data_IF_568915781067
#
_entry.id   IF_568915781067
#
_cell.length_a   1.000
_cell.length_b   1.000
_cell.length_c   1.000
_cell.angle_alpha   90.00
_cell.angle_beta   90.00
_cell.angle_gamma   90.00
#
_symmetry.space_group_name_H-M   'P 1'
#
loop_
_entity.id
_entity.type
_entity.pdbx_description
1 polymer ?
#
# COMPACT_ATOMS: atom_id res chain seq x y z
N UNK A 1 9.40 -46.50 -41.78
CA UNK A 1 8.71 -45.61 -41.15
C UNK A 1 8.32 -46.27 -39.56
N UNK A 2 8.78 -45.27 -38.94
CA UNK A 2 8.73 -45.55 -37.28
C UNK A 2 7.93 -44.86 -36.80
N UNK A 3 6.80 -46.05 -36.10
CA UNK A 3 5.94 -45.23 -34.59
C UNK A 3 6.65 -44.61 -33.79
N UNK A 4 6.68 -43.46 -33.67
CA UNK A 4 6.56 -42.44 -32.38
C UNK A 4 5.92 -43.10 -30.89
N UNK A 5 6.33 -43.60 -29.84
CA UNK A 5 5.85 -43.86 -29.30
C UNK A 5 5.65 -42.76 -28.02
N UNK A 6 4.06 -42.97 -28.15
CA UNK A 6 3.29 -41.84 -26.91
C UNK A 6 3.86 -41.77 -25.45
N UNK A 7 4.84 -41.81 -25.12
CA UNK A 7 4.95 -41.27 -23.81
C UNK A 7 3.89 -40.49 -22.77
N UNK A 8 3.07 -41.39 -22.71
CA UNK A 8 2.30 -40.97 -21.62
C UNK A 8 2.62 -40.65 -20.28
N UNK A 9 3.24 -39.39 -19.95
CA UNK A 9 3.78 -39.38 -19.16
C UNK A 9 2.17 -38.53 -17.73
N UNK A 10 1.87 -38.98 -16.92
CA UNK A 10 0.46 -38.85 -16.32
C UNK A 10 1.01 -37.12 -15.30
N UNK A 11 0.77 -36.40 -16.23
CA UNK A 11 1.03 -34.99 -16.06
C UNK A 11 -0.15 -34.95 -14.91
N UNK A 12 0.61 -33.92 -13.79
CA UNK A 12 -0.10 -33.69 -12.11
C UNK A 12 -1.26 -32.58 -12.95
N UNK A 13 -3.00 -32.49 -12.68
CA UNK A 13 -3.74 -31.81 -13.54
C UNK A 13 -3.46 -30.43 -13.19
N UNK A 14 -2.59 -30.31 -11.91
CA UNK A 14 -2.49 -28.87 -11.16
C UNK A 14 -1.63 -28.05 -12.16
N UNK A 15 -0.37 -29.05 -12.77
CA UNK A 15 0.54 -28.61 -14.13
C UNK A 15 -0.07 -28.38 -15.43
N UNK A 16 -1.67 -28.84 -15.43
CA UNK A 16 -1.83 -28.82 -17.12
C UNK A 16 -2.15 -26.94 -17.26
N UNK A 17 -1.65 -26.85 -18.42
CA UNK A 17 -1.34 -25.41 -19.05
C UNK A 17 -2.34 -25.27 -19.92
N UNK A 18 -3.04 -24.54 -20.45
CA UNK A 18 -3.59 -24.14 -21.28
C UNK A 18 -2.77 -23.41 -22.44
N UNK A 19 -1.77 -24.29 -22.70
CA UNK A 19 -0.59 -23.73 -23.73
C UNK A 19 0.08 -24.65 -24.65
N UNK A 20 0.24 -24.55 -26.23
CA UNK A 20 1.08 -25.55 -26.75
C UNK A 20 2.36 -26.02 -26.13
N UNK A 21 2.47 -27.09 -25.73
CA UNK A 21 3.69 -27.86 -24.67
C UNK A 21 5.27 -27.41 -25.38
N UNK A 22 4.83 -27.48 -26.99
CA UNK A 22 6.22 -27.49 -27.78
C UNK A 22 6.15 -26.51 -28.97
N UNK A 23 7.11 -25.40 -28.91
CA UNK A 23 7.11 -24.53 -30.20
C UNK A 23 8.24 -25.17 -30.59
N UNK A 24 8.07 -24.62 -32.29
CA UNK A 24 9.33 -24.79 -33.25
C UNK A 24 10.24 -23.35 -33.43
N UNK A 25 11.38 -23.46 -32.96
CA UNK A 25 12.15 -22.64 -32.83
C UNK A 25 12.37 -21.60 -34.11
N UNK A 26 12.18 -21.98 -35.59
CA UNK A 26 12.57 -22.11 -36.55
C UNK A 26 11.36 -20.98 -37.52
N UNK A 27 9.52 -21.23 -36.59
CA UNK A 27 8.43 -20.67 -37.17
C UNK A 27 8.47 -19.69 -36.70
N UNK A 28 7.69 -18.29 -37.34
CA UNK A 28 7.62 -17.00 -36.96
C UNK A 28 7.18 -16.93 -35.36
N UNK A 29 7.80 -16.49 -34.70
CA UNK A 29 7.09 -15.78 -33.88
C UNK A 29 5.85 -15.40 -32.67
N UNK A 30 5.15 -15.39 -34.34
CA UNK A 30 3.74 -15.08 -34.13
C UNK A 30 3.02 -14.97 -35.51
N UNK A 31 1.77 -15.84 -35.52
CA UNK A 31 1.13 -16.05 -36.90
C UNK A 31 0.10 -14.48 -37.24
N UNK A 32 0.36 -13.65 -36.32
CA UNK A 32 -0.72 -12.81 -35.85
C UNK A 32 0.05 -11.05 -36.67
N UNK A 33 -0.58 -10.50 -37.64
CA UNK A 33 0.03 -8.95 -38.19
C UNK A 33 0.44 -8.35 -36.83
N UNK A 34 1.63 -7.44 -37.54
CA UNK A 34 1.72 -6.09 -36.33
C UNK A 34 0.23 -5.32 -35.90
N UNK A 35 0.27 -5.02 -35.17
CA UNK A 35 -1.21 -4.06 -34.60
C UNK A 35 -2.69 -5.31 -33.97
N UNK A 36 -2.36 -6.49 -34.91
CA UNK A 36 -3.34 -7.34 -34.49
C UNK A 36 -3.51 -7.65 -33.11
N UNK A 37 -4.84 -7.67 -32.56
CA UNK A 37 -4.41 -7.93 -31.04
C UNK A 37 -5.08 -9.54 -30.43
N UNK A 38 -4.26 -10.39 -30.12
CA UNK A 38 -4.68 -11.88 -29.52
C UNK A 38 -6.13 -11.98 -28.85
N UNK A 39 -6.55 -12.70 -30.05
CA UNK A 39 -8.42 -13.02 -29.64
C UNK A 39 -8.57 -13.81 -28.15
N UNK A 40 -7.27 -14.65 -27.60
CA UNK A 40 -7.57 -15.45 -26.61
C UNK A 40 -7.38 -14.24 -25.24
N UNK A 41 -7.03 -13.54 -25.20
CA UNK A 41 -6.43 -12.41 -24.42
C UNK A 41 -7.98 -11.90 -24.30
N UNK A 42 -8.52 -11.64 -25.04
CA UNK A 42 -10.03 -10.82 -25.14
C UNK A 42 -11.54 -11.66 -24.36
N UNK A 43 -11.25 -13.33 -24.70
CA UNK A 43 -12.07 -13.82 -24.33
C UNK A 43 -11.88 -14.41 -22.76
N UNK A 44 -10.54 -14.27 -22.23
CA UNK A 44 -10.16 -14.45 -20.21
C UNK A 44 -10.50 -12.83 -19.95
N UNK A 45 -9.94 -11.76 -20.52
CA UNK A 45 -10.15 -10.80 -19.69
C UNK A 45 -11.53 -9.88 -20.16
N UNK A 46 -12.59 -10.18 -20.26
CA UNK A 46 -13.96 -9.23 -20.99
C UNK A 46 -13.75 -7.97 -20.31
N UNK A 47 -13.01 -7.30 -19.39
CA UNK A 47 -12.94 -6.32 -18.53
C UNK A 47 -11.89 -5.27 -19.38
N UNK A 48 -11.10 -6.06 -19.90
CA UNK A 48 -9.89 -5.12 -20.93
C UNK A 48 -10.50 -5.06 -22.48
N UNK A 49 -11.23 -5.82 -22.77
CA UNK A 49 -11.87 -5.45 -23.69
C UNK A 49 -13.16 -4.40 -24.05
N UNK A 50 -12.99 -3.78 -23.18
CA UNK A 50 -13.37 -2.20 -23.17
C UNK A 50 -12.70 -1.23 -23.93
N UNK A 51 -13.36 -1.26 -25.08
CA UNK A 51 -12.62 -0.22 -26.11
C UNK A 51 -12.35 1.31 -25.50
N UNK A 52 -11.26 1.85 -25.54
CA UNK A 52 -10.75 3.02 -25.04
C UNK A 52 -12.20 4.31 -25.15
N UNK A 53 -12.85 4.51 -25.91
CA UNK A 53 -14.26 5.21 -26.01
C UNK A 53 -14.88 5.00 -24.61
N UNK A 54 -15.09 3.87 -24.57
CA UNK A 54 -16.01 3.55 -23.28
C UNK A 54 -15.46 3.82 -21.69
N UNK A 55 -14.31 3.60 -21.74
CA UNK A 55 -13.35 4.10 -20.92
C UNK A 55 -13.56 6.08 -20.26
N UNK A 56 -13.38 6.59 -21.70
CA UNK A 56 -13.57 7.79 -21.85
C UNK A 56 -15.04 8.61 -21.49
N UNK A 57 -16.21 7.70 -21.72
CA UNK A 57 -17.06 7.86 -21.52
C UNK A 57 -17.34 7.41 -20.25
N UNK A 58 -17.43 6.91 -19.12
CA UNK A 58 -17.28 6.59 -17.92
C UNK A 58 -16.17 7.76 -16.99
N UNK A 59 -15.03 7.75 -17.74
CA UNK A 59 -14.87 9.03 -17.10
C UNK A 59 -15.40 9.95 -16.94
N UNK A 60 -16.12 10.63 -17.93
CA UNK A 60 -16.90 11.98 -18.23
C UNK A 60 -18.13 11.80 -17.42
N UNK A 61 -18.75 10.71 -17.53
CA UNK A 61 -19.63 10.73 -16.20
C UNK A 61 -19.19 10.70 -14.69
N UNK A 62 -18.60 10.33 -14.15
CA UNK A 62 -17.58 10.16 -13.41
C UNK A 62 -17.65 11.62 -12.65
N UNK A 63 -16.53 12.41 -13.61
CA UNK A 63 -16.80 14.01 -13.50
C UNK A 63 -17.85 15.15 -13.26
N UNK A 64 -18.49 14.52 -14.03
CA UNK A 64 -19.71 14.83 -14.00
C UNK A 64 -20.70 14.66 -12.71
N UNK A 65 -20.59 13.76 -11.95
CA UNK A 65 -21.08 12.91 -10.80
C UNK A 65 -20.62 13.91 -9.40
N UNK A 66 -19.24 14.13 -9.75
CA UNK A 66 -18.60 14.84 -8.76
C UNK A 66 -18.52 16.18 -8.88
N UNK A 67 -18.77 17.04 -9.87
CA UNK A 67 -19.41 18.28 -10.08
C UNK A 67 -21.03 18.22 -9.10
N UNK A 68 -21.77 17.85 -9.72
CA UNK A 68 -23.38 17.22 -9.17
C UNK A 68 -23.12 17.57 -7.86
N UNK A 69 -22.04 16.81 -6.92
CA UNK A 69 -21.84 16.64 -5.70
C UNK A 69 -20.97 18.23 -5.15
N UNK A 70 -20.51 18.37 -6.10
CA UNK A 70 -19.35 19.98 -5.32
C UNK A 70 -20.82 21.00 -5.17
N UNK A 71 -21.74 21.16 -5.99
CA UNK A 71 -22.09 22.15 -6.22
C UNK A 71 -23.80 21.84 -5.12
N UNK A 72 -24.19 20.62 -5.15
CA UNK A 72 -24.93 19.98 -4.03
C UNK A 72 -24.42 20.96 -2.92
N UNK A 73 -23.13 20.81 -2.13
CA UNK A 73 -22.87 21.27 -1.43
C UNK A 73 -22.81 22.74 -0.85
N UNK A 74 -22.40 23.20 -2.52
CA UNK A 74 -22.72 24.93 -2.30
C UNK A 74 -23.39 25.17 -1.87
N UNK A 75 -25.01 25.07 -2.45
CA UNK A 75 -26.10 25.31 -2.11
C UNK A 75 -26.94 24.48 -1.26
N UNK A 76 -26.05 23.51 -0.31
CA UNK A 76 -26.92 23.21 0.93
C UNK A 76 -25.81 23.78 1.97
N UNK A 77 -25.24 25.11 1.84
CA UNK A 77 -24.20 25.73 2.80
C UNK A 77 -24.85 27.23 2.40
N UNK A 78 -26.22 27.44 1.75
CA UNK A 78 -26.54 28.87 1.71
C UNK A 78 -27.82 29.13 3.18
N UNK A 79 -26.98 29.71 3.70
CA UNK A 79 -28.15 29.70 5.06
C UNK A 79 -29.37 30.31 5.00
N UNK A 80 -30.09 29.27 5.09
CA UNK A 80 -31.67 30.09 5.18
C UNK A 80 -32.28 30.91 6.25
N UNK A 81 -31.87 32.06 5.74
CA UNK A 81 -32.02 33.30 6.49
C UNK A 81 -33.81 33.89 6.35
N UNK A 82 -34.18 33.39 7.00
CA UNK A 82 -35.92 33.59 7.78
C UNK A 82 -35.74 33.80 9.02
N UNK A 83 -35.14 34.36 9.73
CA UNK A 83 -35.30 34.94 10.93
C UNK A 83 -35.10 36.44 11.02
N UNK A 84 -36.22 37.57 10.56
CA UNK A 84 -36.18 38.32 11.34
C UNK A 84 -36.76 38.63 12.77
N UNK A 85 -35.65 39.22 13.43
CA UNK A 85 -36.25 39.82 14.92
C UNK A 85 -34.37 40.01 15.49
N UNK A 86 -33.92 41.54 15.58
CA UNK A 86 -33.73 41.79 16.92
C UNK A 86 -32.42 41.04 16.89
N UNK A 87 -31.42 41.17 16.34
CA UNK A 87 -29.76 41.46 17.14
C UNK A 87 -28.63 42.70 16.63
N UNK A 88 -29.14 43.51 17.51
CA UNK A 88 -28.58 44.77 17.96
C UNK A 88 -26.86 44.36 17.14
N UNK A 89 -26.83 45.46 16.40
CA UNK A 89 -25.10 45.61 15.56
C UNK A 89 -24.17 45.44 16.74
N UNK A 90 -23.72 44.81 17.53
CA UNK A 90 -22.83 44.74 18.28
C UNK A 90 -21.04 44.75 16.92
N UNK A 91 -20.84 45.83 16.90
CA UNK A 91 -19.20 46.39 16.46
C UNK A 91 -18.03 46.23 16.97
N UNK A 92 -17.94 44.73 17.69
CA UNK A 92 -16.58 44.50 17.91
C UNK A 92 -16.15 42.97 17.71
N UNK A 93 -16.33 42.82 16.65
CA UNK A 93 -15.82 41.56 15.34
C UNK A 93 -14.91 41.80 14.38
N UNK A 94 -13.86 43.08 14.18
CA UNK A 94 -13.27 43.05 13.90
C UNK A 94 -11.39 42.89 14.02
N UNK A 95 -11.49 41.94 15.28
CA UNK A 95 -10.36 41.21 15.62
C UNK A 95 -10.44 40.21 16.38
N UNK A 96 -11.65 39.48 16.13
CA UNK A 96 -10.91 38.13 16.30
C UNK A 96 -10.50 37.41 14.98
N UNK A 97 -8.84 37.35 15.09
CA UNK A 97 -8.44 36.26 14.61
C UNK A 97 -9.05 34.75 14.37
N UNK A 98 -9.00 35.09 13.39
CA UNK A 98 -9.27 33.40 12.65
C UNK A 98 -9.22 32.55 13.41
N UNK A 99 -9.89 31.60 13.86
CA UNK A 99 -9.67 30.61 14.98
C UNK A 99 -8.49 30.02 14.49
N UNK A 100 -6.96 29.34 15.15
CA UNK A 100 -6.26 28.98 14.65
C UNK A 100 -6.73 27.72 14.00
N UNK A 101 -6.07 27.58 12.75
CA UNK A 101 -6.41 26.27 11.96
C UNK A 101 -6.17 25.12 12.40
N UNK A 102 -5.04 25.29 13.62
CA UNK A 102 -4.87 23.87 14.60
C UNK A 102 -5.78 23.80 15.42
N UNK A 103 -7.12 24.56 15.15
CA UNK A 103 -8.20 24.11 16.64
C UNK A 103 -8.95 23.66 16.03
N UNK A 104 -9.20 23.90 14.78
CA UNK A 104 -10.35 23.46 13.61
C UNK A 104 -9.79 22.43 13.14
N UNK A 105 -8.34 22.20 12.94
CA UNK A 105 -7.83 20.87 12.29
C UNK A 105 -7.90 19.78 13.50
N UNK A 106 -7.71 20.05 14.70
CA UNK A 106 -7.51 19.39 16.31
C UNK A 106 -9.54 19.34 16.42
N UNK A 107 -10.72 19.77 16.01
CA UNK A 107 -12.02 19.14 16.41
C UNK A 107 -12.25 18.34 15.44
N UNK A 108 -12.20 18.32 13.99
CA UNK A 108 -11.96 17.67 12.92
C UNK A 108 -11.45 16.39 13.33
N UNK A 109 -10.23 16.27 13.82
CA UNK A 109 -9.72 14.95 14.05
C UNK A 109 -10.29 14.25 15.02
N UNK A 110 -10.68 15.05 16.48
CA UNK A 110 -11.85 14.45 17.39
C UNK A 110 -12.78 13.80 16.75
N UNK A 111 -13.72 15.08 16.00
CA UNK A 111 -14.77 13.90 15.08
C UNK A 111 -14.28 12.39 14.53
N UNK A 112 -13.33 12.66 13.42
CA UNK A 112 -12.98 11.72 12.97
C UNK A 112 -12.82 10.61 13.75
N UNK A 113 -11.85 10.52 15.00
CA UNK A 113 -11.68 9.30 16.09
C UNK A 113 -12.65 8.81 16.80
N UNK A 114 -13.87 9.49 17.11
CA UNK A 114 -14.76 9.43 17.61
C UNK A 114 -15.96 8.25 16.54
N UNK A 115 -15.81 8.62 15.70
CA UNK A 115 -16.35 7.88 14.47
C UNK A 115 -16.61 6.36 14.15
N UNK A 116 -14.63 6.55 14.52
CA UNK A 116 -14.12 5.64 14.53
C UNK A 116 -13.90 4.35 15.74
N UNK A 117 -13.95 5.09 16.87
CA UNK A 117 -14.47 4.75 17.51
C UNK A 117 -16.07 4.49 18.33
N UNK A 118 -17.19 4.69 17.75
CA UNK A 118 -18.52 4.20 17.41
C UNK A 118 -18.78 2.81 16.42
N UNK A 119 -17.92 3.03 15.47
CA UNK A 119 -17.78 1.65 14.51
C UNK A 119 -17.06 0.46 15.07
N UNK A 120 -16.42 0.66 16.16
CA UNK A 120 -15.74 -0.43 16.21
C UNK A 120 -16.41 -0.79 17.77
N UNK A 121 -17.91 -1.83 17.51
CA UNK A 121 -18.53 -2.37 18.61
C UNK A 121 -17.39 -3.29 19.29
N UNK A 122 -16.82 -3.15 20.39
CA UNK A 122 -15.80 -3.06 21.24
C UNK A 122 -15.74 -5.47 20.52
N UNK A 123 -14.82 -6.32 20.32
CA UNK A 123 -14.50 -7.32 20.03
C UNK A 123 -15.04 -8.09 21.07
N UNK A 124 -15.32 -7.55 22.40
CA UNK A 124 -15.86 -8.53 23.61
C UNK A 124 -17.31 -8.20 23.49
N UNK A 125 -18.27 -7.14 22.89
CA UNK A 125 -19.42 -7.48 22.44
C UNK A 125 -19.38 -8.60 21.29
N UNK A 126 -18.58 -8.36 20.32
CA UNK A 126 -19.14 -9.57 18.79
C UNK A 126 -18.63 -10.68 19.73
N UNK A 127 -17.50 -10.80 20.33
CA UNK A 127 -18.10 -12.25 21.24
C UNK A 127 -19.46 -12.51 22.29
N UNK A 128 -19.88 -11.83 22.62
CA UNK A 128 -20.81 -11.84 23.33
C UNK A 128 -22.26 -12.32 22.56
N UNK A 129 -22.59 -12.15 21.38
CA UNK A 129 -23.38 -12.38 20.53
C UNK A 129 -22.96 -13.66 19.87
N UNK A 130 -21.55 -14.21 19.89
CA UNK A 130 -21.35 -15.74 19.01
C UNK A 130 -22.20 -16.93 20.07
N UNK A 131 -22.92 -17.18 19.43
CA UNK A 131 -23.40 -18.72 20.02
C UNK A 131 -22.95 -19.76 19.92
N UNK A 132 -22.33 -19.98 20.73
CA UNK A 132 -21.17 -21.28 21.14
C UNK A 132 -21.82 -22.38 19.86
N UNK A 133 -21.19 -22.31 19.06
CA UNK A 133 -20.94 -23.31 17.83
C UNK A 133 -21.61 -24.69 18.12
N UNK A 134 -22.75 -25.02 17.67
CA UNK A 134 -23.51 -26.72 18.49
C UNK A 134 -22.00 -27.48 17.27
N UNK A 135 -21.33 -27.75 17.08
CA UNK A 135 -20.22 -28.56 16.66
C UNK A 135 -20.64 -30.28 16.29
N UNK A 136 -21.55 -30.57 15.52
CA UNK A 136 -21.99 -31.89 15.87
C UNK A 136 -20.88 -32.83 15.53
N UNK A 137 -20.43 -33.60 16.45
CA UNK A 137 -19.45 -34.62 16.65
C UNK A 137 -19.25 -35.32 15.50
N UNK A 138 -19.68 -35.26 14.25
CA UNK A 138 -18.76 -36.62 13.48
C UNK A 138 -18.09 -37.17 14.17
N UNK A 139 -18.16 -38.28 14.06
CA UNK A 139 -17.04 -39.71 14.64
C UNK A 139 -16.08 -40.03 13.47
N UNK A 140 -15.51 -39.82 12.84
CA UNK A 140 -14.11 -39.65 12.23
C UNK A 140 -13.27 -41.05 12.46
N UNK A 141 -14.18 -42.21 12.07
CA UNK A 141 -13.21 -43.70 12.70
C UNK A 141 -12.09 -43.61 11.34
N UNK A 142 -11.35 -43.18 11.98
CA UNK A 142 -9.67 -43.64 11.24
C UNK A 142 -9.23 -44.99 11.33
N UNK A 143 -9.81 -45.67 10.15
CA UNK A 143 -8.98 -47.15 9.82
C UNK A 143 -7.42 -47.19 9.87
N UNK A 144 -6.80 -47.30 10.98
CA UNK A 144 -5.58 -47.61 10.97
C UNK A 144 -5.62 -49.18 9.84
N UNK A 145 -4.54 -49.49 9.01
CA UNK A 145 -4.34 -50.97 7.59
C UNK A 145 -2.77 -50.95 8.62
N UNK A 146 -3.27 -52.03 9.29
CA UNK A 146 -1.95 -52.99 9.68
C UNK A 146 -1.19 -53.69 8.92
N UNK A 147 -0.20 -53.29 8.25
CA UNK A 147 0.82 -53.95 7.50
C UNK A 147 1.82 -55.04 8.69
N UNK A 148 2.28 -56.29 7.68
CA UNK A 148 2.73 -56.82 8.63
C UNK A 148 4.72 -56.44 8.28
N UNK A 149 5.94 -57.49 9.26
CA UNK A 149 7.07 -57.09 9.62
C UNK A 149 7.48 -57.72 8.62
N UNK A 150 8.22 -57.53 7.41
CA UNK A 150 9.25 -58.28 6.85
C UNK A 150 10.96 -57.70 7.00
N UNK A 151 11.40 -58.95 7.15
CA UNK A 151 12.57 -58.99 7.95
C UNK A 151 13.60 -58.00 7.34
N UNK A 152 14.40 -57.78 7.94
CA UNK A 152 16.56 -57.44 7.56
C UNK A 152 16.42 -56.85 6.17
N UNK A 153 16.75 -55.37 6.21
CA UNK A 153 17.71 -54.83 5.25
C UNK A 153 18.56 -53.74 6.02
N UNK A 154 19.85 -54.08 6.28
CA UNK A 154 20.88 -52.67 6.94
C UNK A 154 20.43 -51.28 5.97
N UNK A 155 20.04 -50.20 7.14
CA UNK A 155 19.70 -49.25 6.38
C UNK A 155 21.46 -48.52 5.98
N UNK A 156 21.54 -48.46 4.72
CA UNK A 156 22.43 -47.50 4.20
C UNK A 156 23.01 -46.54 5.13
N UNK A 157 24.22 -46.22 5.20
CA UNK A 157 24.60 -45.10 6.55
C UNK A 157 24.47 -43.76 5.19
N UNK A 158 23.34 -42.86 6.08
CA UNK A 158 23.22 -41.81 5.86
C UNK A 158 24.32 -40.97 6.65
N UNK A 159 25.54 -40.69 5.82
CA UNK A 159 26.74 -39.70 6.01
C UNK A 159 26.89 -38.38 5.76
N UNK A 160 26.25 -37.71 6.79
CA UNK A 160 26.37 -36.50 6.82
C UNK A 160 25.56 -35.21 7.60
N UNK A 161 24.62 -36.04 8.78
CA UNK A 161 24.31 -35.01 9.55
C UNK A 161 24.60 -34.84 11.16
N UNK A 162 25.71 -35.52 11.46
CA UNK A 162 26.33 -34.80 12.75
C UNK A 162 27.21 -33.68 13.01
N UNK A 163 26.56 -32.31 13.01
CA UNK A 163 27.13 -31.39 12.93
C UNK A 163 26.19 -31.08 14.56
N UNK A 164 26.62 -32.28 15.50
CA UNK A 164 26.16 -31.66 17.16
C UNK A 164 27.67 -31.47 17.45
N UNK A 165 28.51 -30.38 17.37
CA UNK A 165 29.93 -30.37 17.71
C UNK A 165 29.58 -28.86 18.83
N UNK A 166 29.11 -29.24 20.00
CA UNK A 166 29.27 -28.07 21.04
C UNK A 166 29.82 -26.86 21.02
N UNK A 167 29.18 -26.60 20.16
CA UNK A 167 29.39 -25.26 20.06
C UNK A 167 27.83 -24.28 21.44
N UNK A 168 28.70 -23.94 22.36
CA UNK A 168 28.33 -23.31 23.64
C UNK A 168 26.80 -22.54 23.11
N UNK A 169 26.24 -22.89 23.48
CA UNK A 169 24.61 -22.37 23.10
C UNK A 169 24.51 -20.48 23.04
N UNK A 170 25.10 -20.00 22.19
CA UNK A 170 25.10 -17.94 22.38
C UNK A 170 23.83 -17.78 23.69
N UNK A 171 24.07 -16.86 24.71
CA UNK A 171 22.93 -16.08 24.99
C UNK A 171 22.01 -15.89 24.16
N UNK A 172 20.57 -16.52 24.44
CA UNK A 172 19.42 -16.46 23.57
C UNK A 172 19.15 -14.32 23.23
N UNK A 173 19.67 -13.84 23.99
CA UNK A 173 19.51 -12.59 24.25
C UNK A 173 20.71 -11.82 22.84
N UNK A 174 21.69 -12.64 22.69
CA UNK A 174 22.77 -12.24 21.45
C UNK A 174 22.35 -12.31 20.60
N UNK A 175 21.87 -13.82 20.28
CA UNK A 175 20.84 -14.72 18.86
C UNK A 175 19.80 -13.45 18.74
N UNK A 176 19.09 -13.34 19.46
CA UNK A 176 18.05 -11.97 19.39
C UNK A 176 18.46 -10.70 18.66
N UNK A 177 19.62 -10.05 19.41
CA UNK A 177 20.28 -9.14 19.00
C UNK A 177 20.50 -9.20 17.51
N UNK A 178 21.30 -10.35 17.25
CA UNK A 178 22.17 -10.76 16.07
C UNK A 178 20.99 -10.45 14.48
N UNK A 179 19.80 -11.40 14.84
CA UNK A 179 18.44 -11.62 14.42
C UNK A 179 17.85 -9.83 14.20
N UNK A 180 17.61 -9.13 14.84
CA UNK A 180 17.26 -7.64 15.02
C UNK A 180 18.49 -6.70 13.90
N UNK A 181 19.71 -7.19 14.03
CA UNK A 181 20.72 -6.77 13.21
C UNK A 181 20.60 -6.69 12.04
N UNK A 182 20.33 -8.09 11.69
CA UNK A 182 20.35 -8.51 10.08
C UNK A 182 19.43 -8.27 9.25
N UNK A 183 17.72 -8.32 10.23
CA UNK A 183 16.78 -7.48 9.45
C UNK A 183 16.97 -6.16 9.62
N UNK A 184 17.24 -5.35 10.46
CA UNK A 184 17.59 -4.27 10.05
C UNK A 184 18.29 -3.92 9.36
N UNK A 185 19.80 -4.83 8.84
CA UNK A 185 20.73 -4.58 7.54
C UNK A 185 19.37 -5.30 6.35
N UNK A 186 18.84 -5.84 6.52
CA UNK A 186 17.92 -6.24 4.97
C UNK A 186 16.98 -4.99 5.03
N UNK A 187 16.36 -4.81 5.77
CA UNK A 187 15.24 -3.79 5.93
C UNK A 187 15.73 -2.41 5.21
N UNK A 188 16.79 -2.17 5.85
CA UNK A 188 17.86 -0.75 5.27
C UNK A 188 17.75 -1.39 3.29
N UNK A 189 17.87 -2.42 3.17
CA UNK A 189 17.73 -2.31 1.29
C UNK A 189 16.68 -2.52 0.68
N UNK A 190 15.71 -2.87 1.74
CA UNK A 190 13.90 -3.05 1.19
C UNK A 190 13.17 -1.28 1.07
N UNK A 191 13.91 -0.62 2.37
CA UNK A 191 13.27 1.09 2.66
C UNK A 191 14.10 1.55 1.20
N UNK A 192 13.48 1.74 0.12
CA UNK A 192 13.71 2.29 -0.31
C UNK A 192 14.04 4.04 0.13
N UNK A 193 15.26 4.69 0.06
CA UNK A 193 15.45 5.58 0.81
C UNK A 193 14.61 6.48 0.17
N UNK A 194 13.44 7.06 0.28
CA UNK A 194 12.22 7.91 0.34
C UNK A 194 13.33 9.36 -0.01
N UNK A 195 14.15 9.70 -0.77
CA UNK A 195 15.01 10.76 -1.13
C UNK A 195 13.78 12.05 -0.96
N UNK A 196 12.74 11.79 -0.87
CA UNK A 196 11.77 13.24 -0.81
C UNK A 196 11.57 13.34 0.70
N UNK A 197 12.75 14.21 0.86
CA UNK A 197 12.60 15.15 2.55
C UNK A 197 11.25 16.15 2.27
N UNK A 198 10.19 16.48 2.79
CA UNK A 198 9.49 17.44 2.48
C UNK A 198 9.87 18.55 2.67
N UNK A 199 9.95 19.80 2.19
CA UNK A 199 10.05 20.58 2.10
C UNK A 199 9.82 21.38 3.64
N UNK A 200 10.65 21.82 4.62
CA UNK A 200 10.20 22.34 5.85
C UNK A 200 9.29 23.81 5.72
N UNK A 201 9.60 24.90 4.68
CA UNK A 201 9.62 25.86 4.60
C UNK A 201 8.46 25.89 3.32
N UNK A 202 8.27 27.06 3.12
CA UNK A 202 6.81 27.53 2.59
C UNK A 202 7.50 27.81 1.29
N UNK A 203 6.82 27.86 -0.03
CA UNK A 203 7.16 27.41 -1.34
C UNK A 203 7.89 29.15 -1.91
N UNK A 204 6.70 30.30 -1.26
CA UNK A 204 7.46 31.32 -1.39
C UNK A 204 8.48 31.85 -0.95
N UNK A 205 9.32 30.80 0.30
CA UNK A 205 10.35 31.18 0.52
C UNK A 205 11.54 30.44 -0.13
N UNK A 206 11.48 29.38 -0.19
CA UNK A 206 12.34 28.29 -1.22
C UNK A 206 12.56 28.93 -2.61
N UNK A 207 11.45 29.89 -3.30
CA UNK A 207 11.72 30.42 -4.42
C UNK A 207 12.13 31.78 -4.16
N UNK A 208 11.86 32.65 -3.04
CA UNK A 208 13.02 33.43 -2.93
C UNK A 208 14.81 33.18 -2.70
N UNK A 209 14.87 32.52 -1.81
CA UNK A 209 16.15 32.05 -1.71
C UNK A 209 16.46 31.20 -3.06
N UNK A 210 15.94 30.14 -4.01
CA UNK A 210 16.57 29.87 -4.83
C UNK A 210 17.09 30.73 -5.99
N UNK A 211 16.26 32.34 -5.88
CA UNK A 211 16.62 33.53 -6.99
C UNK A 211 17.93 33.95 -6.28
N UNK A 212 17.91 34.28 -4.78
CA UNK A 212 19.27 34.66 -4.23
C UNK A 212 20.53 33.96 -4.93
N UNK A 213 20.51 32.82 -5.03
CA UNK A 213 21.40 31.56 -4.43
C UNK A 213 21.44 31.18 -6.16
N UNK A 214 20.84 31.29 -6.94
CA UNK A 214 20.52 30.73 -8.24
C UNK A 214 20.54 29.33 -8.67
N UNK A 215 20.23 28.25 -7.41
CA UNK A 215 20.42 26.99 -7.60
C UNK A 215 19.18 26.51 -7.09
N UNK A 216 18.46 25.76 -7.90
CA UNK A 216 17.13 24.74 -7.73
C UNK A 216 17.09 24.01 -6.83
N UNK A 217 16.54 24.03 -5.55
CA UNK A 217 15.99 23.09 -4.30
C UNK A 217 15.74 21.87 -5.12
N UNK A 218 15.18 21.29 -5.97
CA UNK A 218 14.65 20.31 -5.96
C UNK A 218 15.52 19.26 -6.83
N UNK A 219 16.94 20.38 -7.80
CA UNK A 219 18.03 19.46 -8.22
C UNK A 219 18.92 19.33 -7.38
N UNK A 220 18.76 19.60 -5.72
CA UNK A 220 19.82 19.41 -5.27
C UNK A 220 19.40 18.19 -4.38
N UNK A 221 20.47 17.35 -3.97
CA UNK A 221 20.73 16.15 -3.41
C UNK A 221 20.35 16.48 -1.79
N UNK A 222 19.78 14.92 -1.00
CA UNK A 222 19.47 15.03 0.13
C UNK A 222 20.35 16.07 0.76
N UNK A 223 21.41 15.67 0.80
CA UNK A 223 22.24 16.35 2.07
C UNK A 223 22.41 17.45 1.66
N UNK A 224 22.27 18.19 0.61
CA UNK A 224 21.68 19.60 -0.27
C UNK A 224 20.84 20.23 0.64
N UNK A 225 20.07 19.51 0.35
CA UNK A 225 18.51 20.07 0.97
C UNK A 225 18.26 20.32 2.23
N UNK A 226 18.93 19.60 3.34
CA UNK A 226 18.97 19.74 4.47
C UNK A 226 20.20 21.00 4.99
N UNK A 227 21.36 21.21 4.15
CA UNK A 227 21.45 22.10 4.31
C UNK A 227 21.06 23.00 3.55
N UNK A 228 20.73 23.71 2.95
CA UNK A 228 19.92 24.47 1.96
C UNK A 228 18.45 25.01 3.10
N UNK A 229 17.62 24.13 3.52
CA UNK A 229 16.56 24.60 4.67
C UNK A 229 17.16 24.71 6.01
N UNK A 230 18.84 24.89 6.47
CA UNK A 230 19.19 25.12 7.45
C UNK A 230 19.65 26.67 6.43
N UNK A 231 20.18 27.27 5.80
CA UNK A 231 20.12 28.15 4.76
C UNK A 231 18.98 29.20 4.80
N UNK A 232 17.78 28.36 4.18
CA UNK A 232 16.64 29.45 4.48
C UNK A 232 15.89 29.98 5.59
N UNK A 233 16.33 28.97 7.00
CA UNK A 233 16.19 29.34 8.33
C UNK A 233 17.19 30.94 8.24
N UNK A 234 18.39 30.56 8.20
CA UNK A 234 18.69 31.89 8.62
C UNK A 234 18.53 33.09 8.15
N UNK A 235 18.39 32.79 6.85
CA UNK A 235 18.02 33.64 5.49
C UNK A 235 16.76 34.34 6.11
N UNK A 236 15.83 33.95 6.68
CA UNK A 236 14.31 33.89 6.89
C UNK A 236 14.43 35.24 8.33
N UNK A 237 14.95 34.49 9.35
CA UNK A 237 14.98 35.45 10.71
C UNK A 237 16.26 36.38 10.60
N UNK A 238 17.23 36.45 9.19
CA UNK A 238 17.98 37.84 9.07
C UNK A 238 17.01 39.11 8.11
N UNK A 239 15.80 38.44 7.61
CA UNK A 239 14.86 39.19 6.92
C UNK A 239 13.96 39.73 7.96
N UNK A 240 13.42 39.15 8.77
CA UNK A 240 12.25 39.43 10.12
C UNK A 240 13.36 40.38 10.98
N UNK A 241 14.21 40.35 10.93
CA UNK A 241 14.99 41.29 11.71
C UNK A 241 15.11 42.59 11.30
N UNK A 242 15.60 42.72 10.09
CA UNK A 242 15.27 43.62 8.90
C UNK A 242 14.34 44.09 8.76
N UNK A 243 12.89 43.67 9.05
CA UNK A 243 11.71 44.54 9.07
C UNK A 243 11.54 45.06 10.31
N UNK A 244 12.19 44.54 11.30
CA UNK A 244 11.55 44.50 12.66
C UNK A 244 12.53 46.16 13.50
N UNK A 245 13.62 46.26 12.31
CA UNK A 245 14.05 47.60 12.66
C UNK A 245 13.99 48.97 11.54
#
# INVERSE_FOLDING_TARGET
MAPSSSVSASIDPLFEFDAPQFADLNAPLSSLQPGEHDPWFYQIHSQHSKPSAELAKELEEAVRKLQDREQKLKDAVKPKSNSKRDRRWSTNKENQQPADWREIVAAQNKKIQEKRRSKLTSLKEMRATQEPFKLHKTKVEVKTVSALPTKSRKPLGDLGNRLNSGRKRANPEREMKDLHELLKKHNKKFKAIHTYEPPQHSVREVKQWERDTGKSYYALSAEERVQANQDITVWKQRRQAERSH
#
